data_IF_691167803969
#
_entry.id   IF_691167803969
#
_cell.length_a   1.000
_cell.length_b   1.000
_cell.length_c   1.000
_cell.angle_alpha   90.00
_cell.angle_beta   90.00
_cell.angle_gamma   90.00
#
_symmetry.space_group_name_H-M   'P 1'
#
loop_
_entity.id
_entity.type
_entity.pdbx_description
1 polymer ?
#
# COMPACT_ATOMS: atom_id res chain seq x y z
N UNK A 1 -17.13 -35.01 -12.77
CA UNK A 1 -16.49 -33.61 -12.30
C UNK A 1 -15.32 -33.18 -13.49
N UNK A 2 -16.00 -32.39 -14.38
CA UNK A 2 -14.94 -31.99 -16.10
C UNK A 2 -13.55 -30.80 -15.14
N UNK A 3 -12.84 -31.70 -15.31
CA UNK A 3 -11.13 -31.02 -14.93
C UNK A 3 -11.03 -31.15 -16.40
N UNK A 4 -9.97 -30.58 -17.43
CA UNK A 4 -9.60 -30.84 -18.68
C UNK A 4 -8.03 -32.21 -18.32
N UNK A 5 -7.94 -32.57 -19.04
CA UNK A 5 -6.69 -33.90 -19.17
C UNK A 5 -5.65 -32.75 -18.81
N UNK A 6 -5.23 -31.91 -19.65
CA UNK A 6 -3.77 -30.86 -19.57
C UNK A 6 -4.23 -30.56 -18.34
N UNK A 7 -5.09 -30.18 -17.61
CA UNK A 7 -4.65 -29.57 -16.28
C UNK A 7 -4.60 -30.81 -15.10
N UNK A 8 -5.28 -31.94 -15.10
CA UNK A 8 -4.61 -33.01 -14.70
C UNK A 8 -3.14 -33.75 -14.91
N UNK A 9 -2.65 -33.66 -16.08
CA UNK A 9 -1.01 -33.90 -16.25
C UNK A 9 -0.15 -32.89 -15.52
N UNK A 10 -0.56 -31.48 -15.55
CA UNK A 10 -0.14 -30.44 -15.10
C UNK A 10 0.08 -31.03 -13.45
N UNK A 11 -0.56 -31.25 -12.83
CA UNK A 11 -0.61 -31.87 -11.59
C UNK A 11 -0.14 -32.78 -11.26
N UNK A 12 0.06 -33.77 -11.93
CA UNK A 12 0.83 -35.09 -12.18
C UNK A 12 2.00 -34.83 -11.87
N UNK A 13 2.50 -33.88 -12.84
CA UNK A 13 3.67 -33.48 -13.43
C UNK A 13 4.42 -32.76 -11.84
N UNK A 14 3.38 -31.80 -12.10
CA UNK A 14 4.35 -30.99 -10.58
C UNK A 14 3.83 -31.61 -8.87
N UNK A 15 3.24 -32.47 -9.08
CA UNK A 15 3.42 -33.42 -7.64
C UNK A 15 4.13 -34.37 -8.14
N UNK A 16 5.08 -35.39 -9.02
CA UNK A 16 6.10 -35.87 -9.29
C UNK A 16 7.37 -35.19 -9.16
N UNK A 17 7.46 -33.98 -9.47
CA UNK A 17 8.67 -33.17 -9.49
C UNK A 17 9.17 -32.57 -8.05
N UNK A 18 7.64 -31.92 -7.51
CA UNK A 18 7.89 -31.43 -6.20
C UNK A 18 7.27 -32.24 -5.30
N UNK A 19 6.37 -32.73 -5.34
CA UNK A 19 5.47 -33.51 -4.19
C UNK A 19 4.56 -32.44 -4.26
N UNK A 20 4.41 -32.51 -2.53
CA UNK A 20 3.03 -31.83 -1.89
C UNK A 20 2.85 -29.93 -2.63
N UNK A 21 4.65 -29.93 -1.88
CA UNK A 21 4.95 -28.43 -2.45
C UNK A 21 4.35 -27.69 -3.63
N UNK A 22 4.68 -29.33 -5.17
CA UNK A 22 4.08 -28.93 -6.49
C UNK A 22 2.69 -28.15 -6.21
N UNK A 23 1.69 -28.71 -5.45
CA UNK A 23 0.33 -28.31 -5.94
C UNK A 23 -0.28 -27.43 -5.17
N UNK A 24 0.21 -26.54 -4.72
CA UNK A 24 0.43 -25.64 -4.06
C UNK A 24 0.17 -24.33 -4.90
N UNK A 25 -1.15 -23.80 -5.21
CA UNK A 25 -1.04 -23.01 -5.96
C UNK A 25 0.14 -21.44 -5.92
N UNK A 26 0.40 -21.09 -6.85
CA UNK A 26 1.49 -20.11 -7.08
C UNK A 26 0.63 -18.74 -7.05
N UNK A 27 -0.18 -18.46 -6.17
CA UNK A 27 -1.18 -17.49 -6.21
C UNK A 27 -0.14 -16.07 -5.88
N UNK A 28 -0.22 -15.38 -7.10
CA UNK A 28 1.00 -14.02 -7.03
C UNK A 28 -0.02 -13.03 -6.18
N UNK A 29 -1.55 -13.41 -5.11
CA UNK A 29 -2.02 -12.44 -4.91
C UNK A 29 -2.30 -11.08 -5.65
N UNK A 30 -2.99 -11.08 -6.67
CA UNK A 30 -3.64 -10.06 -7.66
C UNK A 30 -2.22 -9.00 -7.97
N UNK A 31 -2.54 -7.70 -8.55
CA UNK A 31 -1.64 -6.75 -9.32
C UNK A 31 -0.65 -6.53 -8.02
N UNK A 32 0.73 -6.94 -8.50
CA UNK A 32 1.66 -5.82 -7.43
C UNK A 32 1.37 -4.98 -6.78
N UNK A 33 1.60 -4.00 -5.84
CA UNK A 33 1.65 -2.85 -5.96
C UNK A 33 2.39 -2.02 -6.60
N UNK A 34 2.43 -0.61 -7.10
CA UNK A 34 3.63 0.09 -7.91
C UNK A 34 4.14 0.35 -7.24
N UNK A 35 4.48 0.86 -5.61
CA UNK A 35 5.61 0.87 -4.82
C UNK A 35 6.23 -0.37 -4.29
N UNK A 36 8.01 -0.15 -4.55
CA UNK A 36 8.34 -1.45 -3.66
C UNK A 36 8.44 -1.08 -2.52
N UNK A 37 8.83 -2.06 -1.90
CA UNK A 37 9.20 -2.85 0.11
C UNK A 37 10.13 -0.98 0.80
N UNK A 38 10.62 -1.30 -0.44
CA UNK A 38 11.73 -0.21 -0.30
C UNK A 38 11.38 1.36 0.05
N UNK A 39 10.56 2.04 -1.53
CA UNK A 39 9.93 2.73 -1.49
C UNK A 39 8.89 3.29 -0.08
N UNK A 40 8.01 1.84 0.25
CA UNK A 40 6.89 1.76 1.28
C UNK A 40 7.34 2.00 2.41
N UNK A 41 9.01 1.41 3.21
CA UNK A 41 9.96 2.29 4.49
C UNK A 41 9.96 3.67 4.02
N UNK A 42 10.71 3.46 3.23
CA UNK A 42 10.80 5.47 2.99
C UNK A 42 9.76 6.52 3.47
N UNK A 43 8.94 6.15 2.38
CA UNK A 43 7.25 6.82 2.73
C UNK A 43 6.83 6.52 4.17
N UNK A 44 6.99 5.33 5.17
CA UNK A 44 6.28 5.03 6.62
C UNK A 44 7.09 6.51 7.34
N UNK A 45 8.60 6.42 7.41
CA UNK A 45 9.70 7.35 7.94
C UNK A 45 9.65 8.59 7.72
N UNK A 46 8.77 9.07 6.48
CA UNK A 46 8.48 10.60 6.26
C UNK A 46 7.08 10.76 6.80
N UNK A 47 6.46 10.04 6.95
CA UNK A 47 4.93 10.08 7.67
C UNK A 47 5.28 10.16 8.90
N UNK A 48 6.06 9.67 9.36
CA UNK A 48 6.37 9.49 11.18
C UNK A 48 6.84 10.72 11.90
N UNK A 49 8.06 11.27 10.87
CA UNK A 49 8.21 13.06 10.99
C UNK A 49 7.60 14.08 11.32
N UNK A 50 5.97 13.91 10.79
CA UNK A 50 5.55 15.13 10.78
C UNK A 50 4.29 14.91 11.47
N UNK A 51 3.99 13.61 11.66
CA UNK A 51 2.94 13.41 12.75
C UNK A 51 1.75 13.37 11.88
N UNK A 52 0.83 14.75 11.71
CA UNK A 52 -0.03 14.39 11.32
C UNK A 52 -0.51 14.69 9.90
N UNK A 53 -0.93 14.01 8.85
CA UNK A 53 -1.06 13.62 7.55
C UNK A 53 -2.24 13.82 6.90
N UNK A 54 -2.50 14.57 5.96
CA UNK A 54 -4.06 14.43 5.12
C UNK A 54 -4.02 13.78 3.66
N UNK A 55 -5.02 12.33 3.62
CA UNK A 55 -4.48 11.88 2.46
C UNK A 55 -4.29 12.57 1.03
N UNK A 56 -4.77 13.56 1.15
CA UNK A 56 -4.36 14.22 -0.07
C UNK A 56 -2.80 14.65 -0.53
N UNK A 57 -2.29 15.23 0.89
CA UNK A 57 -0.76 15.62 1.05
C UNK A 57 -0.08 14.33 0.95
N UNK A 58 -0.28 12.92 1.49
CA UNK A 58 0.72 12.32 1.11
C UNK A 58 0.58 11.96 -0.30
N UNK A 59 -0.53 11.21 -0.96
CA UNK A 59 -0.95 11.71 -2.29
C UNK A 59 -0.01 12.18 -3.47
N UNK A 60 -0.18 14.10 -2.72
CA UNK A 60 0.77 14.88 -3.75
C UNK A 60 2.39 14.34 -3.08
N UNK A 61 2.68 13.75 -1.92
CA UNK A 61 4.15 13.22 -1.49
C UNK A 61 4.33 11.98 -2.29
N UNK A 62 3.81 10.83 -2.49
CA UNK A 62 4.11 9.89 -3.28
C UNK A 62 4.17 10.59 -5.00
N UNK A 63 3.39 11.29 -5.27
CA UNK A 63 3.64 11.68 -6.68
C UNK A 63 5.41 12.81 -6.62
N UNK A 64 5.46 12.99 -5.88
CA UNK A 64 7.00 14.38 -5.97
C UNK A 64 7.99 13.78 -5.71
N UNK A 65 7.73 11.64 -5.17
CA UNK A 65 9.02 11.59 -4.19
C UNK A 65 9.50 10.11 -5.35
N UNK A 66 8.10 9.74 -5.78
CA UNK A 66 8.23 8.04 -6.43
C UNK A 66 7.82 8.57 -8.12
N UNK A 67 7.57 9.86 -8.44
CA UNK A 67 6.48 9.71 -9.88
C UNK A 67 5.51 8.95 -9.73
N UNK A 68 4.98 8.58 -9.04
CA UNK A 68 3.62 7.19 -9.19
C UNK A 68 2.61 8.14 -9.04
N UNK A 69 1.90 7.88 -9.66
CA UNK A 69 0.05 8.40 -9.51
C UNK A 69 -0.65 7.21 -8.69
N UNK A 70 -1.23 7.95 -8.04
CA UNK A 70 -2.23 6.83 -7.01
C UNK A 70 -3.77 7.58 -6.96
N UNK A 71 -4.81 7.07 -6.91
CA UNK A 71 -5.96 7.55 -6.20
C UNK A 71 -6.40 7.41 -4.77
N UNK A 72 -7.02 8.02 -3.83
CA UNK A 72 -7.41 8.09 -2.91
C UNK A 72 -7.54 7.12 -1.93
N UNK A 73 -8.20 6.27 -2.94
CA UNK A 73 -8.55 4.95 -1.96
C UNK A 73 -8.00 4.07 -2.15
N UNK A 74 -6.02 4.15 -2.99
CA UNK A 74 -5.07 3.17 -2.62
C UNK A 74 -4.36 3.88 -2.11
N UNK A 75 -4.25 5.06 -1.43
CA UNK A 75 -3.06 5.48 -0.88
C UNK A 75 -4.11 5.40 0.65
N UNK A 76 -5.02 5.90 0.39
CA UNK A 76 -5.97 4.94 2.16
C UNK A 76 -5.77 3.14 2.50
N UNK A 77 -5.40 2.50 1.60
CA UNK A 77 -5.37 1.10 1.72
C UNK A 77 -3.87 0.65 2.05
N UNK A 78 -2.67 2.17 1.69
CA UNK A 78 -1.67 1.83 1.50
C UNK A 78 -0.87 2.58 3.36
N UNK A 79 -1.82 3.17 3.65
CA UNK A 79 -1.71 3.71 4.83
C UNK A 79 -2.68 3.06 6.17
N UNK A 80 -3.28 2.21 5.57
CA UNK A 80 -4.12 1.09 6.07
C UNK A 80 -2.89 -0.03 7.02
N UNK A 81 -2.25 -0.61 6.17
CA UNK A 81 -1.09 -1.53 5.96
C UNK A 81 -0.13 -1.23 6.81
N UNK A 82 0.10 0.41 7.10
CA UNK A 82 0.89 0.98 8.14
C UNK A 82 0.67 1.27 9.79
N UNK A 83 -0.55 0.47 9.57
CA UNK A 83 -1.31 0.61 11.30
C UNK A 83 -1.89 2.24 11.12
N UNK A 84 -1.54 2.91 10.21
CA UNK A 84 -2.19 4.38 11.16
C UNK A 84 -3.92 4.55 11.12
N UNK A 85 -3.97 5.20 12.18
CA UNK A 85 -5.49 5.55 12.12
C UNK A 85 -6.02 6.50 12.02
N UNK A 86 -7.40 6.46 11.40
CA UNK A 86 -8.01 7.80 11.31
C UNK A 86 -8.52 8.96 12.30
N UNK A 87 -7.71 9.68 11.73
CA UNK A 87 -8.08 10.72 12.69
C UNK A 87 -9.19 11.85 12.33
N UNK A 88 -9.93 12.08 12.57
CA UNK A 88 -10.81 13.58 12.42
C UNK A 88 -9.66 14.58 11.90
N UNK A 89 -9.52 15.56 10.83
CA UNK A 89 -8.87 16.34 10.57
C UNK A 89 -9.04 17.47 11.66
N UNK A 90 -8.61 18.34 12.32
CA UNK A 90 -8.96 19.51 13.50
C UNK A 90 -9.68 20.65 12.16
N UNK A 91 -11.18 21.18 13.13
CA UNK A 91 -11.31 21.98 12.20
C UNK A 91 -10.21 22.80 11.59
N UNK A 92 -10.35 23.53 10.72
CA UNK A 92 -9.14 25.27 10.24
C UNK A 92 -9.77 26.14 10.23
N UNK A 93 -9.36 26.54 11.52
CA UNK A 93 -9.93 27.70 12.45
C UNK A 93 -9.63 28.83 11.43
N UNK A 94 -10.29 29.32 10.15
CA UNK A 94 -9.63 30.10 9.60
C UNK A 94 -9.52 31.87 10.22
N UNK A 95 -10.03 31.73 11.31
CA UNK A 95 -9.48 33.23 12.24
C UNK A 95 -8.42 33.08 12.96
N UNK A 96 -7.61 31.93 12.83
CA UNK A 96 -6.21 31.78 13.14
C UNK A 96 -4.96 32.18 12.38
N UNK A 97 -4.42 33.29 12.39
CA UNK A 97 -3.60 34.28 11.90
C UNK A 97 -2.60 33.03 11.54
N UNK A 98 -1.61 33.17 10.32
CA UNK A 98 -0.56 32.07 9.60
C UNK A 98 0.67 32.13 10.72
N UNK A 99 0.97 32.89 11.32
CA UNK A 99 2.05 33.68 12.10
C UNK A 99 2.19 33.21 13.45
N UNK A 100 0.57 32.49 14.34
CA UNK A 100 0.46 32.18 15.21
C UNK A 100 1.31 31.08 16.16
N UNK A 101 2.57 30.76 14.96
CA UNK A 101 3.50 29.55 15.49
C UNK A 101 4.69 30.21 16.13
N UNK A 102 4.70 31.05 15.55
CA UNK A 102 6.15 32.04 15.82
C UNK A 102 6.21 33.41 16.69
N UNK A 103 4.80 33.05 17.34
CA UNK A 103 4.91 34.35 18.47
C UNK A 103 5.05 32.99 19.97
N UNK A 104 5.17 31.80 20.26
CA UNK A 104 5.42 31.36 21.37
C UNK A 104 6.91 31.59 21.44
#
# INVERSE_FOLDING_TARGET
MSISNQTGYTWLNQWNKYGYEGLIPHFNGGRPSKLTKEQLEQLKEKIKSKGDWMTSEVRALIKKEFDITYGNRQVSRILRSFKMHYAKPHPHDYRRLENAKEIL
#
